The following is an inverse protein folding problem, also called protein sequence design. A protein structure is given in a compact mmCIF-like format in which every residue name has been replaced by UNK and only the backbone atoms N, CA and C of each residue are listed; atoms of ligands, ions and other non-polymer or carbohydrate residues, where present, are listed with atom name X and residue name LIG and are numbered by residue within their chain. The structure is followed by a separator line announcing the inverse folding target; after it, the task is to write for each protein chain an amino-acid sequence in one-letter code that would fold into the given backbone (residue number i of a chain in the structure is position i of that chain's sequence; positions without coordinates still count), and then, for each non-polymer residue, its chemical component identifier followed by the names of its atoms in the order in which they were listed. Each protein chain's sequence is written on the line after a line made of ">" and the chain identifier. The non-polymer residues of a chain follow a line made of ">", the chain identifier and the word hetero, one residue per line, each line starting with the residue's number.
data_IF_034277572252
#
_entry.id   IF_034277572252
#
_cell.length_a   1.000
_cell.length_b   1.000
_cell.length_c   1.000
_cell.angle_alpha   90.00
_cell.angle_beta   90.00
_cell.angle_gamma   90.00
#
_symmetry.space_group_name_H-M   'P 1'
#
loop_
_entity.id
_entity.type
_entity.pdbx_description
1 polymer ?
#
# COMPACT_ATOMS: atom_id res chain seq x y z
N UNK A 1 18.64 -16.77 -3.59
CA UNK A 1 19.36 -16.06 -2.06
C UNK A 1 18.94 -16.76 -1.11
N UNK A 2 19.23 -18.05 -0.67
CA UNK A 2 19.28 -18.64 0.56
C UNK A 2 19.67 -17.73 1.83
N UNK A 3 19.79 -17.00 1.87
CA UNK A 3 19.97 -16.60 3.25
C UNK A 3 20.13 -14.87 3.32
N UNK A 4 19.09 -14.28 2.30
CA UNK A 4 18.49 -12.57 2.10
C UNK A 4 18.56 -11.85 4.00
N UNK A 5 18.03 -12.70 4.59
CA UNK A 5 18.17 -12.79 6.06
C UNK A 5 18.73 -12.54 7.02
N UNK A 6 20.04 -13.38 7.31
CA UNK A 6 21.31 -12.82 7.23
C UNK A 6 22.47 -12.08 7.02
N UNK A 7 22.20 -11.99 5.45
CA UNK A 7 22.62 -11.07 5.00
C UNK A 7 22.61 -9.34 5.00
N UNK A 8 20.88 -9.25 5.36
CA UNK A 8 20.09 -7.99 5.51
C UNK A 8 20.80 -7.97 6.89
N UNK A 9 20.81 -8.99 8.02
CA UNK A 9 21.10 -8.57 9.53
C UNK A 9 22.14 -7.76 10.13
N UNK A 10 23.73 -8.38 8.96
CA UNK A 10 24.83 -8.22 9.14
C UNK A 10 25.09 -6.81 8.86
N UNK A 11 24.23 -6.05 7.75
CA UNK A 11 24.53 -4.21 7.85
C UNK A 11 24.20 -3.46 8.58
N UNK A 12 25.13 -2.75 8.34
CA UNK A 12 24.51 -1.20 9.02
C UNK A 12 23.00 -0.94 8.78
N UNK A 13 22.85 0.31 9.80
CA UNK A 13 21.56 0.70 9.48
C UNK A 13 21.26 1.91 8.22
N UNK A 14 22.13 2.17 7.93
CA UNK A 14 22.45 3.76 6.57
C UNK A 14 22.67 2.69 5.83
N UNK A 15 23.11 1.32 5.50
CA UNK A 15 23.33 0.40 4.24
C UNK A 15 21.69 -0.63 4.15
N UNK A 16 21.06 -0.63 4.97
CA UNK A 16 19.60 -1.52 5.00
C UNK A 16 18.46 -0.22 4.47
N UNK A 17 18.91 1.09 4.90
CA UNK A 17 17.88 2.36 4.57
C UNK A 17 17.87 2.46 2.98
N UNK A 18 19.50 2.44 2.59
CA UNK A 18 19.92 2.63 1.29
C UNK A 18 19.31 1.37 0.40
N UNK A 19 19.29 0.10 0.86
CA UNK A 19 19.07 -0.66 0.01
C UNK A 19 17.05 -1.01 0.15
N UNK A 20 16.98 -0.38 0.88
CA UNK A 20 15.29 -0.60 1.20
C UNK A 20 14.50 0.48 0.32
N UNK A 21 15.51 1.69 0.32
CA UNK A 21 14.72 2.95 -0.44
C UNK A 21 15.67 2.92 -1.81
N UNK A 22 16.50 2.94 -2.55
CA UNK A 22 17.18 2.96 -3.62
C UNK A 22 17.41 1.89 -4.55
N UNK A 23 17.69 1.03 -3.75
CA UNK A 23 17.76 -0.34 -4.54
C UNK A 23 16.81 -0.71 -5.73
N UNK A 24 15.75 -0.64 -5.72
CA UNK A 24 14.91 -1.18 -6.74
C UNK A 24 14.61 0.05 -7.90
N UNK A 25 14.77 1.28 -7.08
CA UNK A 25 14.95 2.23 -8.64
C UNK A 25 16.50 2.31 -9.49
N UNK A 26 17.39 1.71 -8.77
CA UNK A 26 18.55 1.15 -9.65
C UNK A 26 18.54 0.14 -10.39
N UNK A 27 17.77 -0.69 -9.78
CA UNK A 27 17.30 -1.76 -10.51
C UNK A 27 17.02 -1.74 -12.48
N UNK A 28 15.91 -0.73 -11.75
CA UNK A 28 14.86 -0.56 -12.68
C UNK A 28 16.10 -0.05 -13.96
N UNK A 29 16.91 1.12 -13.29
CA UNK A 29 17.70 2.27 -14.10
C UNK A 29 19.05 1.47 -15.02
N UNK A 30 18.85 0.67 -14.12
CA UNK A 30 20.14 -0.44 -14.96
C UNK A 30 19.14 -1.57 -15.88
N UNK A 31 18.33 -1.75 -16.07
CA UNK A 31 17.65 -2.41 -16.84
C UNK A 31 17.49 -3.93 -16.72
N UNK A 32 17.68 -4.24 -14.72
CA UNK A 32 17.45 -5.51 -14.53
C UNK A 32 16.64 -6.02 -13.72
N UNK A 33 15.68 -6.26 -14.84
CA UNK A 33 14.14 -6.33 -14.39
C UNK A 33 14.00 -7.61 -13.97
N UNK A 34 15.28 -8.52 -14.63
CA UNK A 34 14.53 -10.28 -13.55
C UNK A 34 14.78 -9.96 -11.96
N UNK A 35 15.50 -9.13 -11.93
CA UNK A 35 16.24 -9.10 -10.44
C UNK A 35 15.68 -8.22 -9.76
N UNK A 36 15.09 -6.68 -10.39
CA UNK A 36 13.94 -6.51 -9.85
C UNK A 36 13.01 -7.52 -9.07
N UNK A 37 12.47 -8.22 -10.28
CA UNK A 37 11.30 -8.94 -9.98
C UNK A 37 11.58 -10.31 -8.81
N UNK A 38 12.92 -10.58 -8.57
CA UNK A 38 13.27 -11.51 -7.68
C UNK A 38 13.17 -10.79 -6.42
N UNK A 39 13.36 -9.32 -6.56
CA UNK A 39 13.50 -8.37 -5.04
C UNK A 39 11.92 -8.48 -5.05
N UNK A 40 10.70 -7.54 -5.76
CA UNK A 40 9.75 -7.67 -5.35
C UNK A 40 9.00 -9.38 -5.25
N UNK A 41 9.49 -9.72 -5.91
CA UNK A 41 8.95 -11.90 -5.17
C UNK A 41 9.51 -12.59 -3.83
N UNK A 42 10.13 -11.69 -3.10
CA UNK A 42 11.29 -11.58 -2.58
C UNK A 42 10.42 -11.67 -0.92
N UNK A 43 9.79 -12.53 -0.13
CA UNK A 43 9.24 -12.44 1.34
C UNK A 43 9.77 -12.01 1.98
N UNK A 44 10.99 -12.01 2.56
CA UNK A 44 12.07 -11.09 3.63
C UNK A 44 12.11 -9.82 2.97
N UNK A 45 12.16 -9.53 1.76
CA UNK A 45 12.60 -7.99 1.08
C UNK A 45 11.04 -7.22 1.46
N UNK A 46 9.88 -8.08 1.65
CA UNK A 46 8.96 -7.45 1.98
C UNK A 46 8.58 -6.95 3.53
N UNK A 47 8.79 -8.15 4.23
CA UNK A 47 8.90 -8.30 5.30
C UNK A 47 9.82 -7.00 5.98
N UNK A 48 10.86 -7.05 5.49
CA UNK A 48 12.13 -6.25 5.91
C UNK A 48 11.40 -4.78 5.74
N UNK A 49 10.91 -4.01 4.38
CA UNK A 49 10.32 -3.00 4.15
C UNK A 49 9.86 -2.70 5.13
N UNK A 50 8.45 -3.33 5.11
CA UNK A 50 7.29 -3.15 5.90
C UNK A 50 7.41 -2.58 7.16
N UNK A 51 8.40 -3.79 8.38
CA UNK A 51 8.88 -3.68 9.55
C UNK A 51 9.66 -2.56 9.72
N UNK A 52 10.48 -1.81 8.54
CA UNK A 52 10.94 -0.77 8.91
C UNK A 52 10.22 0.67 9.44
N UNK A 53 10.68 1.39 9.90
CA UNK A 53 10.05 2.68 10.75
C UNK A 53 10.30 3.57 9.88
N UNK A 54 10.95 3.56 8.68
CA UNK A 54 11.25 4.89 7.24
C UNK A 54 10.06 4.12 6.68
N UNK A 55 9.47 3.27 6.35
CA UNK A 55 9.44 2.88 4.68
C UNK A 55 8.14 2.19 5.10
N UNK A 56 8.13 0.79 5.71
CA UNK A 56 6.10 0.83 5.79
C UNK A 56 5.97 0.61 4.49
N UNK A 57 4.48 0.25 4.56
CA UNK A 57 3.44 -0.52 3.03
C UNK A 57 3.60 0.40 2.40
N UNK A 58 3.75 1.80 2.76
CA UNK A 58 2.83 2.50 1.37
C UNK A 58 4.10 2.69 0.52
N UNK A 59 5.55 2.46 0.88
CA UNK A 59 7.03 2.59 -0.21
C UNK A 59 7.09 1.60 -0.61
N UNK A 60 6.57 0.48 -0.03
CA UNK A 60 6.75 -0.96 -0.70
C UNK A 60 5.45 -0.60 -1.46
N UNK A 61 4.77 -0.28 -1.62
CA UNK A 61 3.43 -0.04 -3.00
C UNK A 61 4.18 0.66 -4.45
N UNK A 62 4.49 1.82 -3.69
CA UNK A 62 5.53 2.74 -4.26
C UNK A 62 6.50 1.63 -5.29
N UNK A 63 7.45 0.74 -4.95
CA UNK A 63 8.01 0.11 -5.67
C UNK A 63 7.58 -0.70 -6.66
N UNK A 64 6.38 -1.30 -6.25
CA UNK A 64 5.64 -2.14 -7.54
C UNK A 64 4.76 -1.72 -8.64
N UNK A 65 4.85 -0.08 -8.20
CA UNK A 65 4.64 0.85 -9.54
C UNK A 65 5.70 1.05 -10.46
N UNK A 66 6.88 0.70 -10.00
CA UNK A 66 8.05 0.39 -11.13
C UNK A 66 7.55 -0.42 -12.38
N UNK A 67 6.41 -1.70 -12.06
CA UNK A 67 5.88 -2.19 -13.05
C UNK A 67 5.62 -1.79 -13.79
N UNK A 68 4.79 -0.67 -13.88
CA UNK A 68 3.81 0.13 -14.83
C UNK A 68 4.75 1.04 -15.58
N UNK A 69 6.09 0.77 -16.02
CA UNK A 69 7.28 1.03 -16.86
C UNK A 69 6.99 0.59 -18.16
N UNK A 70 6.82 1.23 -18.80
CA UNK A 70 6.44 0.77 -20.29
C UNK A 70 7.46 -0.24 -21.09
N UNK A 71 9.06 -0.15 -20.63
CA UNK A 71 9.58 -1.07 -20.79
C UNK A 71 9.45 -2.89 -20.61
N UNK A 72 8.80 -2.57 -19.10
CA UNK A 72 8.13 -3.82 -18.64
C UNK A 72 6.72 -4.37 -18.61
N UNK A 73 5.70 -3.28 -18.96
CA UNK A 73 4.34 -3.32 -19.07
C UNK A 73 4.11 -3.99 -20.30
N UNK A 74 4.53 -3.46 -21.52
CA UNK A 74 4.86 -4.11 -22.78
C UNK A 74 5.07 -5.05 -23.37
N UNK A 75 6.15 -5.96 -22.45
CA UNK A 75 6.94 -6.61 -23.06
C UNK A 75 6.22 -8.12 -22.49
N UNK A 76 5.72 -8.91 -23.54
CA UNK A 76 5.22 -9.92 -23.12
C UNK A 76 5.57 -11.07 -22.55
N UNK A 77 7.01 -11.22 -22.42
CA UNK A 77 7.95 -12.37 -22.38
C UNK A 77 7.63 -11.92 -20.43
N UNK A 78 7.16 -10.71 -19.87
CA UNK A 78 7.20 -10.78 -17.92
C UNK A 78 5.89 -10.26 -17.82
N UNK A 79 4.50 -11.05 -18.79
CA UNK A 79 3.41 -10.56 -18.50
C UNK A 79 2.91 -11.43 -17.52
N UNK A 80 3.52 -12.48 -17.28
CA UNK A 80 2.84 -13.85 -16.09
C UNK A 80 3.44 -13.22 -15.07
N UNK A 81 4.92 -12.92 -14.67
CA UNK A 81 5.55 -12.37 -13.89
C UNK A 81 4.89 -10.92 -13.30
N UNK A 82 4.98 -9.82 -14.04
CA UNK A 82 4.06 -8.99 -13.61
C UNK A 82 2.86 -8.84 -13.02
N UNK A 83 2.12 -9.78 -14.11
CA UNK A 83 0.25 -10.44 -13.16
C UNK A 83 0.74 -10.79 -12.25
N UNK A 84 1.62 -11.61 -11.51
CA UNK A 84 1.63 -12.74 -10.16
C UNK A 84 2.05 -11.09 -9.30
N UNK A 85 3.13 -10.52 -9.81
CA UNK A 85 3.53 -9.42 -9.03
C UNK A 85 2.55 -8.10 -8.09
N UNK A 86 2.06 -8.09 -9.74
CA UNK A 86 0.12 -7.10 -9.41
C UNK A 86 -0.07 -7.78 -8.33
N UNK A 87 -0.73 -8.94 -8.66
CA UNK A 87 -1.32 -10.09 -6.89
C UNK A 87 -1.11 -9.98 -5.90
N UNK A 88 0.70 -9.61 -5.64
CA UNK A 88 1.14 -9.53 -4.47
C UNK A 88 1.19 -8.20 -3.81
N UNK A 89 1.27 -7.26 -4.81
CA UNK A 89 1.29 -5.79 -4.89
C UNK A 89 -0.70 -5.62 -3.81
N UNK A 90 -1.42 -6.01 -4.72
CA UNK A 90 -3.07 -6.06 -4.36
C UNK A 90 -3.38 -6.90 -2.74
N UNK A 91 -2.46 -7.79 -2.99
CA UNK A 91 -3.16 -8.48 -1.49
C UNK A 91 -2.30 -8.03 -0.34
N UNK A 92 -1.24 -7.14 -0.58
CA UNK A 92 -0.62 -6.01 0.19
C UNK A 92 -1.34 -5.18 0.41
N UNK A 93 -1.92 -4.49 -0.32
CA UNK A 93 -2.84 -3.25 -0.11
C UNK A 93 -4.24 -3.94 0.23
N UNK A 94 -5.05 -4.93 0.20
CA UNK A 94 -6.04 -5.08 1.14
C UNK A 94 -5.49 -5.32 2.32
N UNK A 95 -4.56 -6.23 2.80
CA UNK A 95 -4.13 -5.76 4.22
C UNK A 95 -3.56 -5.29 4.70
N UNK A 96 -3.29 -4.33 4.14
CA UNK A 96 -2.73 -2.72 5.14
C UNK A 96 -3.05 -2.72 6.57
N UNK A 97 -4.45 -2.82 6.68
CA UNK A 97 -4.53 -1.97 7.73
C UNK A 97 -4.71 -3.06 8.87
N UNK A 98 -4.44 -4.53 8.61
CA UNK A 98 -4.21 -5.55 9.09
C UNK A 98 -2.71 -4.89 9.52
N UNK A 99 -1.85 -5.42 8.67
CA UNK A 99 -0.83 -5.35 8.85
C UNK A 99 0.18 -4.32 9.81
N UNK A 100 -0.69 -2.67 9.59
CA UNK A 100 -0.30 -1.92 10.44
C UNK A 100 -0.48 -1.84 11.87
N UNK A 101 -1.72 -2.80 12.26
CA UNK A 101 -1.78 -2.94 13.67
C UNK A 101 -1.30 -3.58 14.08
N UNK A 102 -0.83 -5.24 13.14
CA UNK A 102 -0.09 -6.08 14.02
C UNK A 102 0.81 -6.76 12.59
N UNK A 103 1.66 -6.53 12.70
CA UNK A 103 3.08 -6.66 11.36
C UNK A 103 2.84 -8.47 11.64
N UNK A 104 2.65 -8.76 12.14
CA UNK A 104 2.94 -10.42 12.28
C UNK A 104 1.73 -11.17 11.41
N UNK A 105 0.41 -10.40 11.54
CA UNK A 105 -0.41 -11.10 10.60
C UNK A 105 0.08 -11.13 8.88
N UNK A 106 1.16 -10.44 8.57
CA UNK A 106 1.65 -10.09 7.08
C UNK A 106 1.69 -11.54 6.22
N UNK A 107 2.24 -12.57 6.95
CA UNK A 107 2.41 -14.13 6.76
C UNK A 107 0.65 -14.90 6.22
N UNK A 108 0.51 -14.65 7.62
CA UNK A 108 -1.40 -14.90 7.27
C UNK A 108 -2.23 -14.33 6.22
N UNK A 109 -2.46 -13.06 5.73
CA UNK A 109 -2.83 -12.69 5.33
C UNK A 109 -2.32 -12.33 3.63
N UNK A 110 -1.22 -12.75 3.32
CA UNK A 110 -0.78 -12.93 1.96
C UNK A 110 -1.16 -13.98 1.39
N UNK A 111 -0.30 -15.14 2.39
CA UNK A 111 -1.13 -16.85 2.39
C UNK A 111 -2.87 -16.93 2.09
N UNK A 112 -3.12 -16.46 2.49
CA UNK A 112 -4.83 -16.88 2.62
C UNK A 112 -5.76 -16.07 1.18
N UNK A 113 -4.61 -14.82 1.33
CA UNK A 113 -5.04 -14.35 -0.22
C UNK A 113 -4.65 -14.56 -1.52
N UNK A 114 -3.53 -15.03 -1.46
CA UNK A 114 -2.91 -15.86 -3.08
C UNK A 114 -2.88 -17.46 -3.16
N UNK A 115 -3.36 -18.15 -1.99
CA UNK A 115 -3.39 -19.22 -1.98
C UNK A 115 -4.01 -19.73 -3.38
N UNK A 116 -4.85 -19.06 -4.22
CA UNK A 116 -5.71 -19.89 -5.34
C UNK A 116 -5.01 -18.96 -7.03
N UNK A 117 -4.18 -18.74 -6.74
CA UNK A 117 -3.35 -18.51 -8.16
C UNK A 117 -2.68 -19.30 -8.41
N UNK A 118 -2.91 -20.22 -9.54
CA UNK A 118 -1.76 -20.89 -9.89
C UNK A 118 -1.06 -20.41 -10.63
N UNK A 119 0.26 -19.41 -10.19
CA UNK A 119 1.29 -18.69 -11.08
C UNK A 119 2.34 -19.22 -10.43
N UNK A 120 3.22 -19.73 -11.51
CA UNK A 120 4.68 -19.82 -11.06
C UNK A 120 5.55 -18.90 -9.79
N UNK A 121 5.12 -17.70 -10.02
CA UNK A 121 6.37 -16.55 -8.70
C UNK A 121 4.75 -16.72 -7.90
N UNK A 122 3.68 -16.38 -7.41
CA UNK A 122 3.11 -16.82 -6.58
C UNK A 122 3.14 -18.51 -5.86
N UNK A 123 3.66 -19.64 -6.52
CA UNK A 123 4.14 -20.61 -6.26
C UNK A 123 5.22 -20.55 -5.29
N UNK A 124 5.82 -19.78 -5.65
CA UNK A 124 7.27 -19.51 -5.62
C UNK A 124 7.49 -18.73 -4.01
N UNK A 125 6.86 -17.69 -4.34
CA UNK A 125 6.36 -16.37 -2.72
C UNK A 125 5.69 -17.87 -1.68
N UNK A 126 4.67 -18.28 -1.77
CA UNK A 126 4.13 -18.86 -0.87
C UNK A 126 4.87 -19.68 -0.58
N UNK A 127 5.98 -20.59 -1.24
CA UNK A 127 7.11 -21.35 -0.62
C UNK A 127 8.13 -20.95 0.36
N UNK A 128 8.21 -19.72 -0.22
CA UNK A 128 9.59 -18.87 0.96
C UNK A 128 8.71 -18.73 2.54
N UNK A 129 7.19 -18.20 2.36
CA UNK A 129 6.29 -17.62 3.34
C UNK A 129 6.76 -19.46 4.30
N UNK A 130 6.44 -20.40 3.68
CA UNK A 130 6.07 -21.47 4.92
C UNK A 130 7.14 -21.88 4.81
N UNK A 131 8.17 -21.38 4.45
CA UNK A 131 9.68 -21.71 4.99
C UNK A 131 10.40 -21.05 6.34
N UNK A 132 9.63 -19.69 6.48
CA UNK A 132 9.60 -18.77 7.39
C UNK A 132 8.98 -19.43 8.57
N UNK A 133 10.19 -19.85 9.95
CA UNK A 133 10.35 -20.75 10.90
C UNK A 133 9.49 -19.50 12.04
N UNK A 134 9.18 -18.96 11.58
CA UNK A 134 8.43 -17.37 12.80
C UNK A 134 6.86 -18.39 13.28
N UNK A 135 6.46 -18.41 14.39
CA UNK A 135 5.40 -18.80 14.77
C UNK A 135 4.30 -17.72 14.44
N UNK A 136 3.64 -17.80 13.33
CA UNK A 136 2.69 -17.12 12.70
C UNK A 136 1.54 -17.64 12.29
N UNK A 137 0.07 -17.48 12.11
CA UNK A 137 -0.70 -18.47 11.72
C UNK A 137 -0.55 -18.40 10.27
N UNK A 138 -0.26 -19.80 9.61
CA UNK A 138 -0.39 -19.57 8.23
C UNK A 138 -2.08 -20.47 7.76
N UNK A 139 -2.52 -19.90 6.76
CA UNK A 139 -3.85 -20.29 6.66
C UNK A 139 -3.58 -20.90 4.89
N UNK A 140 -3.79 -22.58 5.29
CA UNK A 140 -3.65 -23.31 4.50
C UNK A 140 -5.01 -23.42 3.17
N UNK A 141 -6.19 -22.49 3.54
CA UNK A 141 -7.19 -22.23 2.90
C UNK A 141 -7.16 -20.74 2.81
N UNK A 142 -7.25 -20.76 1.05
CA UNK A 142 -8.16 -19.38 0.87
C UNK A 142 -9.09 -18.97 1.85
N UNK A 143 -8.94 -18.22 2.60
CA UNK A 143 -10.24 -17.63 3.76
C UNK A 143 -10.59 -16.18 3.32
N UNK A 144 -9.71 -15.34 2.57
CA UNK A 144 -9.67 -13.62 2.82
C UNK A 144 -10.27 -13.34 1.25
N UNK A 145 -10.65 -12.44 1.42
CA UNK A 145 -11.28 -12.11 -0.29
C UNK A 145 -9.86 -11.65 -1.19
N UNK A 146 -9.57 -12.60 -2.48
CA UNK A 146 -8.59 -12.93 -3.33
C UNK A 146 -8.42 -11.20 -4.12
N UNK A 147 -7.10 -10.97 -3.81
CA UNK A 147 -6.98 -9.86 -4.92
C UNK A 147 -7.33 -10.13 -6.40
N UNK A 148 -8.12 -8.66 -6.61
CA UNK A 148 -8.93 -8.91 -8.21
C UNK A 148 -10.47 -8.99 -8.07
N UNK A 149 -10.51 -9.59 -7.26
CA UNK A 149 -12.00 -9.58 -7.10
C UNK A 149 -12.79 -8.69 -6.71
N UNK A 150 -13.88 -8.18 -7.90
CA UNK A 150 -14.30 -7.15 -7.13
C UNK A 150 -15.44 -7.01 -5.63
N UNK A 151 -14.61 -6.54 -4.67
CA UNK A 151 -15.16 -6.39 -3.65
C UNK A 151 -14.62 -5.40 -2.59
N UNK A 152 -15.34 -4.59 -1.64
CA UNK A 152 -14.55 -3.78 -0.67
C UNK A 152 -13.27 -4.04 -0.32
N UNK A 153 -12.23 -3.13 -0.79
CA UNK A 153 -10.91 -3.03 0.13
C UNK A 153 -10.54 -2.61 1.24
N UNK A 154 -11.79 -1.35 1.72
CA UNK A 154 -11.73 -0.88 2.73
C UNK A 154 -12.58 -0.34 3.26
N UNK A 155 -12.89 -0.01 4.68
CA UNK A 155 -13.93 1.36 5.04
C UNK A 155 -13.15 1.78 5.95
N UNK A 156 -13.05 2.94 5.83
CA UNK A 156 -12.88 4.26 6.59
C UNK A 156 -13.41 4.90 7.73
N UNK A 157 -13.30 4.87 9.14
CA UNK A 157 -14.24 5.04 9.96
C UNK A 157 -13.80 6.34 11.09
N UNK A 158 -14.23 7.16 11.32
CA UNK A 158 -13.87 8.10 12.23
C UNK A 158 -14.58 9.34 12.46
N UNK A 159 -16.01 9.61 11.14
CA UNK A 159 -17.04 11.00 11.48
C UNK A 159 -17.90 10.30 12.22
N UNK A 160 -18.89 11.15 12.65
CA UNK A 160 -19.71 10.74 13.88
C UNK A 160 -21.07 10.99 13.07
N UNK A 161 -21.17 11.54 12.30
CA UNK A 161 -22.18 11.87 11.16
C UNK A 161 -22.17 11.73 9.75
N UNK A 162 -22.90 11.61 9.02
CA UNK A 162 -23.00 11.22 7.28
C UNK A 162 -21.83 11.64 6.81
N UNK A 163 -21.07 11.09 5.51
CA UNK A 163 -19.95 11.77 5.05
C UNK A 163 -20.56 12.04 3.83
N UNK A 164 -20.96 13.19 3.68
CA UNK A 164 -21.01 14.17 2.41
C UNK A 164 -20.50 14.54 1.16
N UNK A 165 -19.26 14.24 1.27
CA UNK A 165 -18.35 14.73 0.11
C UNK A 165 -17.01 14.00 0.38
N UNK A 166 -16.94 13.65 -0.98
CA UNK A 166 -15.34 13.18 -0.96
C UNK A 166 -14.14 13.66 -1.84
N UNK A 167 -13.50 13.98 -2.05
CA UNK A 167 -12.39 14.26 -2.72
C UNK A 167 -11.02 13.02 -3.02
N UNK A 168 -10.39 12.86 -3.76
CA UNK A 168 -8.69 12.17 -3.82
C UNK A 168 -8.18 12.97 -4.93
N UNK A 169 -6.85 12.96 -3.92
CA UNK A 169 -5.53 14.03 -4.63
C UNK A 169 -5.40 13.12 -5.95
N UNK A 170 -5.17 14.11 -6.84
CA UNK A 170 -4.70 13.90 -8.41
C UNK A 170 -3.52 12.50 -8.59
N UNK A 171 -2.34 12.80 -7.27
CA UNK A 171 -1.51 11.35 -6.70
C UNK A 171 -1.93 9.81 -6.72
N UNK A 172 -3.94 10.01 -6.01
CA UNK A 172 -4.09 9.28 -6.10
C UNK A 172 -4.16 8.26 -4.30
N UNK A 173 -2.87 9.32 -3.35
CA UNK A 173 -2.64 8.59 -2.41
C UNK A 173 -3.31 9.19 -1.03
N UNK A 174 -4.21 9.79 -0.94
CA UNK A 174 -4.93 10.59 -0.28
C UNK A 174 -6.66 10.71 -0.68
N UNK A 175 -6.74 10.80 0.25
CA UNK A 175 -9.06 11.07 0.39
C UNK A 175 -9.28 12.12 1.32
N UNK A 176 -9.60 12.99 1.32
CA UNK A 176 -10.42 13.97 1.80
C UNK A 176 -11.66 13.72 1.65
N UNK A 177 -12.76 13.44 3.13
CA UNK A 177 -14.18 14.02 3.36
C UNK A 177 -14.23 14.63 3.86
N UNK A 178 -15.45 15.19 3.90
CA UNK A 178 -16.71 15.96 4.67
C UNK A 178 -17.78 15.42 4.99
N UNK A 179 -17.92 16.21 6.04
CA UNK A 179 -19.26 15.50 6.90
C UNK A 179 -20.36 16.31 7.64
N UNK A 180 -21.37 15.79 7.97
CA UNK A 180 -22.83 16.32 9.07
C UNK A 180 -21.87 16.73 10.36
N UNK A 181 -21.14 16.49 10.89
CA UNK A 181 -20.38 16.52 12.01
C UNK A 181 -19.32 18.27 11.80
N UNK A 182 -19.35 18.67 11.07
CA UNK A 182 -18.56 19.89 10.44
C UNK A 182 -17.17 19.63 10.62
N UNK A 183 -16.67 18.38 10.45
CA UNK A 183 -15.40 18.38 10.39
C UNK A 183 -14.52 17.86 8.83
N UNK A 184 -13.75 17.99 8.36
CA UNK A 184 -13.16 17.01 7.38
C UNK A 184 -12.32 16.72 7.16
N UNK A 185 -11.77 15.53 7.18
CA UNK A 185 -10.50 14.71 7.36
C UNK A 185 -10.04 14.25 6.46
N UNK A 186 -8.66 13.99 6.71
CA UNK A 186 -7.78 13.76 5.52
C UNK A 186 -7.12 12.34 5.73
N UNK A 187 -7.28 11.33 4.92
CA UNK A 187 -6.94 9.88 4.96
C UNK A 187 -5.94 9.32 3.89
N UNK A 188 -5.00 8.17 4.60
CA UNK A 188 -3.95 8.02 4.08
C UNK A 188 -4.31 6.59 3.27
N UNK A 189 -4.63 6.80 1.68
CA UNK A 189 -5.30 5.54 1.00
C UNK A 189 -4.24 4.32 1.54
N UNK A 190 -3.07 4.39 1.34
CA UNK A 190 -1.93 3.05 2.11
C UNK A 190 -2.37 2.26 3.16
N UNK A 191 -1.99 3.11 4.35
CA UNK A 191 -2.83 2.66 5.53
C UNK A 191 -4.10 2.29 5.50
N UNK A 192 -4.65 3.65 4.35
CA UNK A 192 -6.22 3.49 5.64
C UNK A 192 -6.22 4.36 7.07
N UNK A 193 -5.07 5.06 7.58
CA UNK A 193 -5.34 5.77 8.81
C UNK A 193 -5.92 7.21 8.29
N UNK A 194 -6.51 7.84 9.03
CA UNK A 194 -6.37 9.19 9.39
C UNK A 194 -5.24 9.98 9.71
N UNK A 195 -4.97 10.91 8.95
CA UNK A 195 -3.58 11.74 8.95
C UNK A 195 -4.23 12.92 9.70
N UNK A 196 -5.44 13.67 9.50
CA UNK A 196 -5.63 15.03 9.97
C UNK A 196 -7.00 15.10 10.08
N UNK A 197 -7.69 15.85 11.34
CA UNK A 197 -8.99 16.02 11.14
C UNK A 197 -8.60 17.87 11.54
N UNK A 198 -9.61 18.75 10.44
CA UNK A 198 -9.71 19.60 10.24
C UNK A 198 -11.02 20.34 10.87
N UNK A 199 -11.18 21.14 11.48
CA UNK A 199 -12.25 21.73 12.48
C UNK A 199 -12.53 23.04 11.97
N UNK A 200 -13.33 23.40 11.71
CA UNK A 200 -13.25 25.26 11.27
C UNK A 200 -15.33 25.12 10.63
N UNK A 201 -15.69 24.32 10.16
CA UNK A 201 -16.74 24.91 9.68
C UNK A 201 -17.81 24.43 10.91
N UNK A 202 -18.46 25.52 10.98
CA UNK A 202 -19.65 25.19 12.72
C UNK A 202 -21.19 24.95 12.31
N UNK A 203 -21.15 24.09 10.76
CA UNK A 203 -22.04 23.43 10.52
C UNK A 203 -21.91 22.24 9.16
N UNK A 204 -22.39 21.67 8.42
CA UNK A 204 -22.41 20.39 7.86
C UNK A 204 -21.48 20.82 6.66
N UNK A 205 -20.37 20.16 6.11
CA UNK A 205 -19.36 20.14 4.63
C UNK A 205 -20.44 19.64 3.88
N UNK A 206 -20.64 20.41 2.55
CA UNK A 206 -21.63 19.96 1.84
C UNK A 206 -20.45 19.45 0.50
N UNK A 207 -19.29 19.72 0.27
CA UNK A 207 -18.33 19.97 -0.88
C UNK A 207 -17.42 20.27 -0.55
N UNK A 208 -16.19 19.03 -1.02
CA UNK A 208 -14.47 19.35 -0.71
C UNK A 208 -14.36 19.50 -2.59
N UNK A 209 -13.27 20.30 -2.97
CA UNK A 209 -12.50 19.83 -4.02
C UNK A 209 -10.96 20.48 -3.40
N UNK A 210 -10.24 19.65 -4.51
CA UNK A 210 -8.62 19.57 -4.23
C UNK A 210 -8.45 20.25 -5.44
N UNK A 211 -6.94 21.11 -5.84
CA UNK A 211 -6.15 21.87 -6.93
C UNK A 211 -5.79 20.56 -7.66
N UNK A 212 -5.47 20.84 -8.70
CA UNK A 212 -4.42 19.81 -9.90
C UNK A 212 -3.21 19.41 -9.43
N UNK A 213 -2.65 20.51 -8.75
CA UNK A 213 -1.29 20.06 -8.01
C UNK A 213 -1.48 19.21 -6.49
N UNK A 214 -2.60 18.79 -6.09
CA UNK A 214 -2.71 18.24 -5.11
C UNK A 214 -3.17 18.95 -3.48
N UNK A 215 -2.25 20.04 -3.25
CA UNK A 215 -1.36 20.61 -2.49
C UNK A 215 -3.13 21.74 -1.10
N UNK A 216 -3.73 22.03 -2.06
CA UNK A 216 -5.19 22.50 -1.60
C UNK A 216 -6.05 22.31 -1.09
N UNK A 217 -6.78 22.16 0.10
CA UNK A 217 -8.30 21.50 -0.30
C UNK A 217 -9.62 22.70 -0.02
N UNK A 218 -10.11 22.85 -0.90
CA UNK A 218 -11.61 23.64 -0.58
C UNK A 218 -12.87 23.22 -0.62
N UNK A 219 -13.37 24.20 0.83
CA UNK A 219 -14.15 23.02 1.24
C UNK A 219 -15.55 23.72 1.46
N UNK A 220 -16.81 23.70 1.32
CA UNK A 220 -18.01 24.58 1.47
C UNK A 220 -18.81 24.14 2.33
N UNK A 221 -19.73 24.87 3.04
CA UNK A 221 -20.31 24.41 4.30
C UNK A 221 -21.60 25.53 4.40
N UNK A 222 -22.58 24.41 5.15
CA UNK A 222 -23.94 25.27 5.33
C UNK A 222 -23.77 26.48 6.47
N UNK A 223 -22.56 26.74 7.04
CA UNK A 223 -22.08 27.95 8.43
C UNK A 223 -22.49 29.31 6.79
N UNK A 224 -22.46 29.13 5.49
CA UNK A 224 -22.27 30.36 4.70
C UNK A 224 -20.67 30.64 4.44
N UNK A 225 -19.59 29.86 5.25
CA UNK A 225 -18.10 29.70 4.55
C UNK A 225 -17.71 28.43 3.91
N UNK A 226 -16.58 29.41 2.85
CA UNK A 226 -15.46 28.46 2.43
C UNK A 226 -14.12 28.73 3.03
N UNK A 227 -13.79 27.48 3.33
CA UNK A 227 -12.38 27.52 3.85
C UNK A 227 -11.52 26.76 2.60
N UNK A 228 -10.15 27.24 2.59
CA UNK A 228 -9.29 26.75 2.23
C UNK A 228 -7.98 26.14 3.00
N UNK A 229 -7.69 25.16 3.06
CA UNK A 229 -6.25 24.68 3.93
C UNK A 229 -5.44 24.63 3.12
N UNK A 230 -3.96 25.08 3.28
CA UNK A 230 -3.05 24.56 3.25
C UNK A 230 -2.18 23.88 3.46
N UNK A 231 -2.31 22.31 2.84
CA UNK A 231 -1.29 21.19 3.57
C UNK A 231 -2.21 19.91 3.20
N UNK A 232 -2.13 18.98 1.83
CA UNK A 232 -1.91 17.56 1.65
C UNK A 232 -0.36 16.99 1.13
#
# INVERSE_FOLDING_TARGET
>A
MSNFRSWFGEKSEEAKEQFLDEYPQLLLGVKQYTELFKLLSNYYFIEAKINHPLFGVQALIEDYELLDNSEIKNNSKYAETVKALKLIQRALFRSTHIIFQDPKQLKGQLSARLTYFDLPEIKNFLAQIATDKNIGLYSLIGSLTPPGSRGLIRTLKGHSYSVNSIAVTPDGKTVISGSNDGTIKIWDLGTGTEKFTLSGHSSLVNVIAVTPDGKTVISGSNDNTICSDLEL
#
